data_IF_393688989000
#
_entry.id   IF_393688989000
#
_cell.length_a   1.000
_cell.length_b   1.000
_cell.length_c   1.000
_cell.angle_alpha   90.00
_cell.angle_beta   90.00
_cell.angle_gamma   90.00
#
_symmetry.space_group_name_H-M   'P 1'
#
loop_
_entity.id
_entity.type
_entity.pdbx_description
1 polymer ?
#
# COMPACT_ATOMS: atom_id res chain seq x y z
N UNK A 1 13.96 -15.69 -3.24
CA UNK A 1 12.60 -15.48 -2.67
C UNK A 1 12.79 -13.75 -2.91
N UNK A 2 11.86 -12.87 -3.21
CA UNK A 2 11.64 -11.83 -3.72
C UNK A 2 12.05 -10.22 -2.31
N UNK A 3 12.88 -9.73 -2.70
CA UNK A 3 13.35 -8.83 -1.38
C UNK A 3 12.09 -7.79 -2.01
N UNK A 4 11.37 -7.45 -0.63
CA UNK A 4 10.20 -6.49 -0.62
C UNK A 4 10.52 -5.07 0.45
N UNK A 5 10.22 -3.89 -0.07
CA UNK A 5 10.03 -3.11 1.02
C UNK A 5 8.57 -2.73 1.03
N UNK A 6 8.09 -2.23 1.82
CA UNK A 6 6.73 -2.22 2.08
C UNK A 6 6.17 -0.65 2.75
N UNK A 7 5.68 0.51 2.40
CA UNK A 7 5.32 1.80 2.29
C UNK A 7 3.84 2.10 2.41
N UNK A 8 3.74 2.32 3.83
CA UNK A 8 2.07 1.49 4.26
C UNK A 8 1.46 2.94 5.27
N UNK A 9 0.04 3.31 4.89
CA UNK A 9 -0.77 3.99 6.15
C UNK A 9 -1.31 3.21 7.44
N UNK A 10 -1.01 2.03 7.37
CA UNK A 10 -1.54 1.11 8.32
C UNK A 10 -2.46 1.75 9.73
N UNK A 11 -3.76 1.03 9.77
CA UNK A 11 -4.33 1.27 11.14
C UNK A 11 -5.49 2.48 10.96
N UNK A 12 -5.70 2.60 9.98
CA UNK A 12 -6.99 2.98 8.60
C UNK A 12 -7.68 1.80 8.96
N UNK A 13 -8.27 1.86 7.24
CA UNK A 13 -8.98 0.50 6.90
C UNK A 13 -7.70 -0.65 7.38
N UNK A 14 -8.75 -1.82 7.32
CA UNK A 14 -8.08 -3.17 7.95
C UNK A 14 -7.35 -3.77 6.60
N UNK A 15 -7.23 -3.78 5.37
CA UNK A 15 -6.81 -3.67 4.15
C UNK A 15 -5.35 -4.06 3.69
N UNK A 16 -4.58 -2.47 4.36
CA UNK A 16 -2.78 -2.31 4.84
C UNK A 16 -2.46 -3.69 5.33
N UNK A 17 -3.40 -4.26 6.86
CA UNK A 17 -3.11 -4.83 7.57
C UNK A 17 -3.15 -6.27 6.91
N UNK A 18 -4.02 -6.79 6.40
CA UNK A 18 -4.36 -7.59 5.89
C UNK A 18 -3.04 -7.99 4.71
N UNK A 19 -2.77 -6.84 3.90
CA UNK A 19 -1.81 -6.58 2.97
C UNK A 19 -0.38 -6.90 3.59
N UNK A 20 -0.13 -6.67 4.62
CA UNK A 20 1.31 -6.96 5.63
C UNK A 20 0.91 -8.68 6.02
N UNK A 21 0.53 -8.80 6.45
CA UNK A 21 -0.15 -10.27 6.94
C UNK A 21 0.47 -11.36 5.73
N UNK A 22 -0.67 -10.82 4.51
CA UNK A 22 -0.24 -11.91 3.19
C UNK A 22 1.34 -11.66 3.01
N UNK A 23 1.88 -10.48 2.60
CA UNK A 23 3.89 -10.38 3.33
C UNK A 23 4.20 -11.24 3.84
N UNK A 24 4.16 -11.20 5.13
CA UNK A 24 5.01 -12.32 6.31
C UNK A 24 4.37 -13.41 6.19
N UNK A 25 3.23 -14.02 5.31
CA UNK A 25 2.96 -15.38 5.20
C UNK A 25 3.36 -15.84 3.45
N UNK A 26 3.67 -14.70 2.96
CA UNK A 26 4.16 -15.41 1.14
C UNK A 26 5.30 -16.25 1.48
N UNK A 27 5.43 -17.21 1.00
CA UNK A 27 6.87 -18.07 1.08
C UNK A 27 8.21 -17.34 -0.11
N UNK A 28 7.54 -16.72 -0.81
CA UNK A 28 8.64 -16.38 -1.72
C UNK A 28 8.68 -15.04 -1.67
N UNK A 29 8.46 -14.00 -0.22
CA UNK A 29 8.88 -12.85 0.09
C UNK A 29 9.91 -13.34 0.91
N UNK A 30 10.95 -12.12 0.67
CA UNK A 30 11.50 -11.37 1.98
C UNK A 30 11.36 -10.35 2.54
N UNK A 31 10.81 -9.59 2.96
CA UNK A 31 9.92 -8.76 3.48
C UNK A 31 11.29 -8.00 4.33
N UNK A 32 11.86 -6.98 3.93
CA UNK A 32 13.53 -6.47 4.23
C UNK A 32 13.24 -5.22 5.11
N UNK A 33 11.98 -4.20 5.11
CA UNK A 33 11.83 -3.24 5.91
C UNK A 33 10.13 -3.10 5.36
N UNK A 34 9.67 -2.12 6.32
CA UNK A 34 8.75 -1.53 6.40
C UNK A 34 8.57 -0.27 6.70
N UNK A 35 8.00 0.84 5.94
CA UNK A 35 8.06 2.34 6.39
C UNK A 35 6.55 3.00 6.57
N UNK A 36 6.07 3.75 7.53
CA UNK A 36 4.69 4.36 7.61
C UNK A 36 5.12 5.92 7.15
N UNK A 37 3.32 6.16 7.11
CA UNK A 37 3.21 7.38 6.28
C UNK A 37 2.21 7.88 6.78
N UNK A 38 1.56 9.53 6.71
CA UNK A 38 0.41 9.74 7.34
C UNK A 38 0.20 9.98 8.46
N UNK A 39 -0.54 10.92 9.28
CA UNK A 39 -0.87 11.19 10.35
C UNK A 39 -0.70 10.32 11.42
N UNK A 40 0.21 10.51 11.91
CA UNK A 40 0.72 10.02 13.42
C UNK A 40 1.69 8.07 12.69
N UNK A 41 2.10 8.62 11.80
CA UNK A 41 3.41 7.58 11.77
C UNK A 41 4.34 6.47 12.29
N UNK A 42 4.45 7.01 13.91
CA UNK A 42 5.18 6.49 14.97
C UNK A 42 3.72 5.40 15.33
N UNK A 43 2.54 5.29 15.51
CA UNK A 43 1.79 4.74 16.16
C UNK A 43 1.28 3.97 14.50
N UNK A 44 1.35 4.01 13.52
CA UNK A 44 1.28 3.13 12.78
C UNK A 44 2.57 2.17 12.35
N UNK A 45 3.75 2.64 12.67
CA UNK A 45 4.96 1.59 13.27
C UNK A 45 4.46 0.72 13.87
N UNK A 46 3.88 1.00 15.09
CA UNK A 46 3.87 0.07 16.09
C UNK A 46 2.81 -0.67 15.88
N UNK A 47 1.73 -0.41 15.20
CA UNK A 47 0.43 -1.21 14.54
C UNK A 47 1.71 -2.52 13.71
N UNK A 48 2.38 -1.92 12.76
CA UNK A 48 2.72 -2.87 11.95
C UNK A 48 3.81 -3.92 12.61
N UNK A 49 4.39 -3.26 13.66
CA UNK A 49 5.69 -4.12 14.61
C UNK A 49 4.16 -5.24 15.33
N UNK A 50 3.38 -4.70 15.97
CA UNK A 50 2.29 -5.63 16.45
C UNK A 50 2.02 -6.56 15.67
N UNK A 51 1.81 -6.50 14.95
CA UNK A 51 1.18 -7.79 13.51
C UNK A 51 2.25 -8.43 13.32
N UNK A 52 3.13 -7.79 13.01
CA UNK A 52 4.79 -8.85 12.56
C UNK A 52 5.37 -9.57 13.89
N UNK A 53 4.91 -8.94 14.39
CA UNK A 53 5.46 -10.10 16.38
C UNK A 53 4.08 -10.74 15.90
N UNK A 54 3.44 -10.89 16.15
CA UNK A 54 2.15 -11.87 15.99
C UNK A 54 2.11 -12.91 14.85
N UNK A 55 2.84 -12.75 13.66
CA UNK A 55 3.39 -13.63 12.96
C UNK A 55 4.73 -14.40 13.26
N UNK A 56 5.53 -14.02 14.30
CA UNK A 56 6.34 -14.76 15.39
C UNK A 56 7.83 -14.08 14.23
N UNK A 57 7.74 -12.82 13.69
CA UNK A 57 8.89 -12.38 12.89
C UNK A 57 9.10 -10.96 13.15
N UNK A 58 10.71 -10.52 13.26
CA UNK A 58 10.84 -8.73 13.35
C UNK A 58 11.67 -7.91 11.86
N UNK A 59 10.59 -7.58 11.80
CA UNK A 59 10.99 -6.87 10.75
C UNK A 59 11.61 -5.35 10.40
N UNK A 60 12.60 -4.74 10.29
CA UNK A 60 13.11 -3.64 10.44
C UNK A 60 11.91 -2.55 9.80
N UNK A 61 11.71 -1.48 11.16
CA UNK A 61 10.44 -0.41 10.66
C UNK A 61 10.85 0.97 10.76
N UNK A 62 10.19 1.58 10.03
CA UNK A 62 10.64 3.28 10.40
C UNK A 62 9.55 3.91 10.28
N UNK A 63 9.27 4.80 11.29
CA UNK A 63 7.59 5.73 10.93
C UNK A 63 9.10 6.81 10.23
N UNK A 64 7.73 7.20 9.08
CA UNK A 64 8.38 8.38 8.54
C UNK A 64 7.87 9.30 8.47
N UNK A 65 7.24 10.34 7.17
CA UNK A 65 6.71 11.70 7.36
C UNK A 65 4.79 11.33 7.98
N UNK A 66 4.77 12.59 8.75
CA UNK A 66 3.41 12.26 8.64
C UNK A 66 2.59 13.71 8.30
N UNK A 67 2.81 14.16 7.65
CA UNK A 67 2.99 15.59 6.48
C UNK A 67 2.66 15.07 5.01
N UNK A 68 2.30 15.84 3.96
CA UNK A 68 2.41 15.62 2.69
C UNK A 68 3.41 16.77 2.23
N UNK A 69 4.07 16.69 1.41
CA UNK A 69 4.31 17.57 0.22
C UNK A 69 2.96 18.70 -0.54
N UNK A 70 2.19 18.08 -0.47
CA UNK A 70 1.21 19.14 -0.60
C UNK A 70 -0.10 19.09 0.07
N UNK A 71 -0.14 19.80 1.08
CA UNK A 71 -0.88 19.95 2.53
C UNK A 71 -2.68 19.48 2.41
N UNK A 72 -2.97 18.44 3.24
CA UNK A 72 -4.87 18.26 2.91
C UNK A 72 -5.38 18.81 4.30
N UNK A 73 -6.09 19.05 4.35
CA UNK A 73 -7.05 19.43 5.36
C UNK A 73 -7.41 18.44 6.53
N UNK A 74 -7.26 17.55 6.32
CA UNK A 74 -7.29 16.48 7.44
C UNK A 74 -6.13 15.26 7.00
N UNK A 75 -5.33 14.74 8.28
CA UNK A 75 -4.97 13.42 8.03
C UNK A 75 -5.62 12.65 8.56
N UNK A 76 -6.01 11.21 8.63
CA UNK A 76 -6.47 10.48 9.24
C UNK A 76 -6.11 10.27 10.59
N UNK A 77 -6.70 10.22 11.71
CA UNK A 77 -5.77 8.83 12.58
C UNK A 77 -6.15 7.60 12.27
N UNK A 78 -4.76 7.01 13.24
CA UNK A 78 -5.34 5.36 12.90
C UNK A 78 -5.47 4.48 14.01
N UNK A 79 -7.31 4.67 14.05
CA UNK A 79 -8.43 4.41 14.95
C UNK A 79 -8.00 2.92 15.66
N UNK A 80 -7.40 1.99 14.41
CA UNK A 80 -7.13 0.79 14.56
C UNK A 80 -5.93 0.50 15.88
N UNK A 81 -5.27 1.34 15.95
CA UNK A 81 -4.42 1.90 17.00
C UNK A 81 -4.19 1.99 18.71
N UNK A 82 -5.93 1.87 18.58
CA UNK A 82 -6.19 1.74 20.30
C UNK A 82 -6.10 0.66 20.14
N UNK A 83 -6.06 -0.56 19.81
CA UNK A 83 -5.72 -1.93 19.72
C UNK A 83 -4.37 -2.24 20.44
N UNK A 84 -3.34 -1.53 20.24
CA UNK A 84 -1.80 -1.69 20.44
C UNK A 84 -2.17 -2.47 22.23
N UNK A 85 -2.94 -1.58 22.69
CA UNK A 85 -2.72 -2.38 24.35
C UNK A 85 -2.90 -3.22 24.98
N UNK A 86 -3.36 -4.10 23.79
CA UNK A 86 -3.55 -5.99 23.68
C UNK A 86 -2.45 -6.58 23.02
N UNK A 87 -1.50 -5.63 22.17
CA UNK A 87 -0.24 -6.53 21.39
C UNK A 87 1.11 -5.91 22.01
N UNK A 88 1.88 -6.99 22.01
CA UNK A 88 2.74 -6.59 22.01
C UNK A 88 3.83 -5.66 20.95
N UNK A 89 4.38 -4.40 21.06
CA UNK A 89 4.90 -3.48 20.22
C UNK A 89 6.25 -2.45 20.49
N UNK A 90 6.99 -2.29 19.94
CA UNK A 90 8.30 -1.30 20.40
C UNK A 90 7.61 -0.14 20.38
N UNK A 91 7.92 0.95 20.34
CA UNK A 91 8.11 2.07 20.75
C UNK A 91 9.19 2.85 19.19
N UNK A 92 8.23 3.69 18.50
CA UNK A 92 8.71 4.46 17.73
C UNK A 92 8.78 5.80 17.69
N UNK A 93 10.05 6.29 16.65
CA UNK A 93 9.79 8.21 16.73
C UNK A 93 10.06 8.21 15.41
N UNK A 94 9.69 9.28 14.80
CA UNK A 94 9.67 9.66 13.21
C UNK A 94 11.50 10.00 13.45
N UNK A 95 11.64 9.31 12.13
CA UNK A 95 13.22 9.09 11.18
C UNK A 95 12.76 9.17 9.76
N UNK A 96 14.01 9.18 9.13
CA UNK A 96 13.85 9.40 7.59
C UNK A 96 13.95 8.14 6.97
N UNK A 97 12.45 8.19 6.53
CA UNK A 97 11.69 6.94 5.75
C UNK A 97 13.00 6.81 4.25
N UNK A 98 12.64 8.18 4.14
CA UNK A 98 13.70 7.79 2.27
C UNK A 98 15.23 7.06 2.56
N UNK A 99 15.68 7.78 3.34
CA UNK A 99 17.21 7.20 3.76
C UNK A 99 17.37 6.06 4.19
N UNK A 100 16.24 5.62 4.80
CA UNK A 100 16.29 3.84 4.76
C UNK A 100 16.27 3.11 3.81
N UNK A 101 14.73 3.54 3.04
CA UNK A 101 14.19 2.65 1.69
C UNK A 101 15.72 3.04 0.97
N UNK A 102 16.10 3.97 0.53
CA UNK A 102 17.51 3.85 0.02
C UNK A 102 18.81 3.44 -0.26
N UNK A 103 18.94 2.77 1.32
CA UNK A 103 19.79 2.54 1.81
C UNK A 103 19.71 1.18 1.63
N UNK A 104 18.77 0.51 1.93
CA UNK A 104 17.96 -0.97 1.93
C UNK A 104 18.07 -1.15 0.34
N UNK A 105 17.82 -0.48 -0.79
CA UNK A 105 17.38 -0.46 -2.52
C UNK A 105 19.18 -0.46 -2.84
N UNK A 106 20.01 0.40 -2.45
CA UNK A 106 21.35 0.33 -2.42
C UNK A 106 22.27 -0.63 -2.10
N UNK A 107 21.79 -1.58 -0.91
CA UNK A 107 21.98 -2.58 -0.65
C UNK A 107 22.19 -3.65 -1.26
N UNK A 108 20.77 -3.82 -2.17
CA UNK A 108 20.40 -4.72 -3.07
C UNK A 108 20.12 -4.57 -4.24
N UNK A 109 20.55 -3.86 -5.27
CA UNK A 109 20.64 -2.85 -6.72
C UNK A 109 19.85 -3.71 -7.57
N UNK A 110 18.83 -3.28 -8.11
CA UNK A 110 17.71 -4.55 -8.82
C UNK A 110 17.06 -5.55 -8.35
N UNK A 111 17.30 -6.10 -7.00
CA UNK A 111 16.89 -6.82 -6.16
C UNK A 111 15.53 -6.94 -5.23
N UNK A 112 15.22 -5.44 -5.07
CA UNK A 112 13.93 -5.10 -4.48
C UNK A 112 13.01 -4.75 -5.62
N UNK A 113 11.67 -5.14 -4.64
CA UNK A 113 10.71 -4.42 -5.24
C UNK A 113 10.34 -3.82 -3.95
N UNK A 114 9.22 -2.26 -4.13
CA UNK A 114 8.77 -1.46 -3.19
C UNK A 114 7.92 -1.60 -3.56
N UNK A 115 6.49 -1.88 -2.35
CA UNK A 115 5.22 -1.84 -2.28
C UNK A 115 4.96 -0.80 -1.71
N UNK A 116 4.29 0.49 -2.47
CA UNK A 116 3.37 1.46 -2.05
C UNK A 116 1.95 1.36 -1.64
N UNK A 117 1.49 1.78 -0.54
CA UNK A 117 -0.07 1.81 -0.43
C UNK A 117 -0.82 2.81 0.23
N UNK A 118 0.18 3.47 0.74
CA UNK A 118 -0.25 4.22 1.90
C UNK A 118 -0.31 5.87 0.66
N UNK A 119 -0.82 6.80 0.55
CA UNK A 119 -0.06 8.19 -0.29
C UNK A 119 1.68 7.69 0.04
N UNK A 120 1.83 8.67 -1.34
CA UNK A 120 3.07 8.41 -1.58
C UNK A 120 4.50 9.58 -1.09
N UNK A 121 3.74 10.39 -0.34
CA UNK A 121 4.87 11.00 0.07
C UNK A 121 6.54 10.09 0.52
N UNK A 122 6.65 9.52 1.19
CA UNK A 122 7.77 8.66 1.60
C UNK A 122 8.72 8.26 0.20
N UNK A 123 8.07 7.86 -0.95
CA UNK A 123 8.49 7.12 -1.90
C UNK A 123 8.53 8.40 -2.75
N UNK A 124 7.63 9.66 -2.96
CA UNK A 124 8.55 10.56 -3.61
C UNK A 124 9.58 11.45 -3.13
N UNK A 125 9.31 11.31 -1.85
CA UNK A 125 10.69 12.20 -1.26
C UNK A 125 12.09 11.38 -1.09
N UNK A 126 12.02 10.10 -1.34
CA UNK A 126 13.16 9.30 -1.48
C UNK A 126 13.32 9.24 -3.34
N UNK A 127 12.12 9.36 -4.58
CA UNK A 127 12.66 9.94 -5.68
C UNK A 127 13.27 11.03 -6.21
N UNK A 128 12.93 12.33 -4.87
CA UNK A 128 13.16 13.67 -5.20
C UNK A 128 14.72 13.79 -4.73
N UNK A 129 15.31 13.29 -3.38
CA UNK A 129 16.39 13.22 -2.57
C UNK A 129 17.31 12.09 -3.24
N UNK A 130 16.73 11.25 -4.06
CA UNK A 130 17.84 10.43 -4.44
C UNK A 130 17.27 9.73 -5.84
N UNK A 131 17.50 10.54 -7.48
CA UNK A 131 16.57 10.27 -8.41
C UNK A 131 17.71 8.87 -9.12
N UNK A 132 17.79 8.49 -8.67
CA UNK A 132 18.81 7.30 -8.99
C UNK A 132 17.70 5.81 -8.75
N UNK A 133 17.58 6.16 -7.34
CA UNK A 133 16.44 5.55 -6.77
C UNK A 133 15.80 3.99 -7.63
N UNK A 134 15.04 5.13 -8.12
CA UNK A 134 13.69 4.59 -9.18
C UNK A 134 14.10 3.43 -10.32
N UNK A 135 15.43 3.83 -10.83
CA UNK A 135 16.45 3.04 -11.76
C UNK A 135 17.09 1.53 -11.01
N UNK A 136 17.09 1.83 -9.69
CA UNK A 136 17.80 0.45 -8.85
C UNK A 136 16.37 -0.16 -8.52
N UNK A 137 15.41 -0.07 -8.27
CA UNK A 137 14.67 -1.44 -7.48
C UNK A 137 14.29 -1.85 -8.69
N UNK A 138 14.18 -3.29 -8.49
CA UNK A 138 13.58 -4.45 -9.05
C UNK A 138 12.11 -4.42 -10.08
N UNK A 139 11.28 -3.99 -8.84
CA UNK A 139 9.71 -3.25 -9.53
C UNK A 139 9.62 -2.27 -8.35
N UNK A 140 8.30 -1.36 -8.92
CA UNK A 140 7.52 -0.64 -8.50
C UNK A 140 6.49 -1.16 -8.39
N UNK A 141 5.20 -1.45 -7.42
CA UNK A 141 4.18 -1.39 -7.21
C UNK A 141 3.24 -0.91 -6.05
N UNK A 142 2.03 0.15 -6.57
CA UNK A 142 1.19 0.47 -6.48
C UNK A 142 0.11 0.22 -6.36
N UNK A 143 -0.71 0.75 -4.90
CA UNK A 143 -1.83 1.15 -4.74
C UNK A 143 -2.60 2.62 -4.86
N UNK A 144 -3.10 2.95 -6.48
CA UNK A 144 -2.78 4.27 -6.58
C UNK A 144 -3.55 4.86 -7.88
N UNK A 145 -4.82 5.46 -7.75
CA UNK A 145 -5.04 6.58 -8.76
C UNK A 145 -6.93 5.73 -8.91
N UNK A 146 -7.60 6.50 -9.90
CA UNK A 146 -8.84 6.09 -10.69
C UNK A 146 -8.92 6.66 -12.54
N UNK A 147 -8.83 5.30 -12.87
CA UNK A 147 -8.42 5.40 -14.25
C UNK A 147 -9.88 5.05 -15.05
N UNK A 148 -11.24 5.16 -14.16
CA UNK A 148 -12.46 4.17 -14.55
C UNK A 148 -13.28 5.74 -15.63
N UNK A 149 -13.90 4.99 -16.53
CA UNK A 149 -14.62 5.81 -17.64
C UNK A 149 -15.69 7.00 -17.08
N UNK A 150 -16.44 6.57 -15.73
CA UNK A 150 -17.51 7.14 -15.09
C UNK A 150 -16.50 7.89 -13.78
N UNK A 151 -16.59 9.75 -13.75
CA UNK A 151 -16.62 10.07 -12.77
C UNK A 151 -16.55 9.68 -11.51
N UNK A 152 -15.90 9.76 -10.29
CA UNK A 152 -15.73 9.40 -9.27
C UNK A 152 -17.22 10.34 -8.49
N UNK A 153 -17.98 10.24 -8.18
CA UNK A 153 -18.80 11.17 -6.96
C UNK A 153 -17.69 12.15 -6.43
N UNK A 154 -18.04 13.09 -6.36
CA UNK A 154 -17.33 14.13 -5.67
C UNK A 154 -17.52 14.32 -4.24
N UNK A 155 -16.39 14.00 -2.65
CA UNK A 155 -15.26 14.62 -3.17
C UNK A 155 -14.37 13.25 -3.40
N UNK A 156 -14.90 11.94 -3.79
CA UNK A 156 -14.23 11.17 -4.03
C UNK A 156 -13.31 10.52 -4.94
N UNK A 157 -12.00 10.79 -4.51
CA UNK A 157 -11.01 10.33 -5.43
C UNK A 157 -10.21 8.77 -4.27
N UNK A 158 -9.60 8.27 -5.58
CA UNK A 158 -8.68 7.76 -4.50
C UNK A 158 -7.84 8.03 -3.56
N UNK A 159 -7.73 8.05 -2.44
CA UNK A 159 -7.24 8.12 -1.26
C UNK A 159 -5.69 8.18 -1.57
N UNK A 160 -4.93 7.68 -1.75
CA UNK A 160 -3.60 7.96 -1.59
C UNK A 160 -3.03 9.23 -3.10
N UNK A 161 -3.68 9.10 -4.21
CA UNK A 161 -3.72 10.33 -4.81
C UNK A 161 -4.35 11.40 -4.34
N UNK A 162 -5.41 11.70 -3.79
CA UNK A 162 -5.50 12.37 -2.95
C UNK A 162 -5.01 13.40 -2.11
N UNK A 163 -4.58 12.53 -1.25
CA UNK A 163 -3.67 12.89 -0.23
C UNK A 163 -2.51 13.45 -0.38
N UNK A 164 -1.88 13.04 -1.35
CA UNK A 164 -0.62 13.72 -1.72
C UNK A 164 -0.80 13.36 -3.30
N UNK A 165 -1.69 14.48 -4.24
CA UNK A 165 -1.14 14.64 -5.35
C UNK A 165 0.01 14.91 -5.88
N UNK A 166 1.11 15.91 -5.20
CA UNK A 166 2.11 16.14 -5.90
C UNK A 166 2.83 14.72 -5.66
N UNK A 167 2.93 14.61 -4.64
CA UNK A 167 3.77 13.18 -4.36
C UNK A 167 3.70 11.69 -5.53
N UNK A 168 2.08 11.60 -5.55
CA UNK A 168 2.01 10.73 -6.84
C UNK A 168 2.39 11.26 -7.76
N UNK A 169 2.37 12.36 -8.39
CA UNK A 169 2.82 12.83 -9.82
C UNK A 169 4.11 12.70 -10.04
N UNK A 170 5.05 12.68 -8.58
CA UNK A 170 6.47 12.00 -8.58
C UNK A 170 6.11 10.76 -8.94
N UNK A 171 5.99 9.80 -8.18
CA UNK A 171 6.01 8.41 -8.32
C UNK A 171 5.30 8.14 -10.07
N UNK A 172 4.12 8.27 -10.34
CA UNK A 172 3.65 7.63 -11.28
C UNK A 172 5.24 8.05 -12.55
N UNK A 173 5.95 9.54 -12.49
CA UNK A 173 6.49 9.71 -13.30
C UNK A 173 7.87 8.95 -12.97
N UNK A 174 8.18 7.92 -12.35
CA UNK A 174 9.91 7.37 -11.77
C UNK A 174 9.63 6.32 -12.97
N UNK A 175 10.88 5.85 -12.92
CA UNK A 175 11.38 5.00 -14.19
C UNK A 175 12.02 4.08 -13.84
N UNK A 176 11.23 2.85 -12.73
CA UNK A 176 11.36 1.26 -12.39
C UNK A 176 11.83 0.51 -13.59
N UNK A 177 12.59 -0.57 -13.25
CA UNK A 177 12.35 -1.52 -14.50
C UNK A 177 11.23 -2.40 -14.97
N UNK A 178 10.20 -2.46 -13.29
CA UNK A 178 8.64 -2.75 -13.81
C UNK A 178 8.09 -1.48 -12.62
N UNK A 179 7.03 -1.04 -13.49
CA UNK A 179 6.28 -0.20 -12.87
C UNK A 179 4.69 -0.47 -12.95
N UNK A 180 3.89 -0.77 -12.09
CA UNK A 180 2.80 -1.21 -11.64
C UNK A 180 2.04 -0.83 -10.72
N UNK A 181 0.69 -0.26 -11.21
CA UNK A 181 -0.34 0.28 -10.59
C UNK A 181 -1.91 -0.33 -10.72
N UNK A 182 -2.52 -0.58 -9.14
CA UNK A 182 -3.98 -1.18 -8.60
C UNK A 182 -4.70 -0.30 -8.78
N UNK A 183 -5.48 0.32 -9.49
CA UNK A 183 -6.44 1.54 -9.69
C UNK A 183 -7.18 1.18 -8.71
N UNK A 184 -8.46 2.00 -8.13
CA UNK A 184 -9.39 2.11 -7.04
C UNK A 184 -10.41 1.19 -7.92
N UNK A 185 -10.94 1.46 -9.41
CA UNK A 185 -12.06 0.61 -10.26
C UNK A 185 -11.36 -0.91 -10.53
N UNK A 186 -10.78 -1.13 -10.26
CA UNK A 186 -10.02 -2.56 -10.09
C UNK A 186 -10.25 -3.56 -8.65
N UNK A 187 -9.74 -2.83 -7.99
CA UNK A 187 -9.98 -3.32 -6.54
C UNK A 187 -11.41 -2.78 -5.61
N UNK A 188 -12.16 -1.91 -5.66
CA UNK A 188 -13.31 -1.95 -5.29
C UNK A 188 -14.01 -3.40 -6.26
N UNK A 189 -13.98 -3.98 -7.22
CA UNK A 189 -14.48 -5.26 -7.10
C UNK A 189 -14.33 -6.33 -6.33
N UNK A 190 -13.10 -6.02 -5.40
CA UNK A 190 -12.90 -7.24 -4.33
C UNK A 190 -13.63 -6.81 -2.98
N UNK A 191 -14.75 -6.36 -3.29
CA UNK A 191 -15.16 -5.89 -1.41
C UNK A 191 -16.04 -7.04 -1.37
N UNK A 192 -16.20 -7.34 0.39
CA UNK A 192 -16.86 -8.37 0.54
C UNK A 192 -17.75 -7.35 1.96
N UNK A 193 -19.02 -8.07 2.24
CA UNK A 193 -19.55 -7.76 3.79
C UNK A 193 -18.86 -8.41 4.77
N UNK A 194 -18.93 -7.77 5.97
CA UNK A 194 -17.39 -7.95 7.38
C UNK A 194 -17.83 -8.89 7.38
N UNK A 195 -18.78 -9.80 7.45
CA UNK A 195 -19.18 -11.30 7.93
C UNK A 195 -18.81 -11.98 6.92
N UNK A 196 -18.79 -11.95 5.90
CA UNK A 196 -17.94 -12.90 4.64
C UNK A 196 -16.38 -12.44 4.94
N UNK A 197 -15.58 -11.78 5.65
CA UNK A 197 -14.64 -11.56 5.54
C UNK A 197 -14.08 -12.10 6.76
N UNK A 198 -14.95 -12.24 7.87
CA UNK A 198 -14.63 -12.90 9.45
C UNK A 198 -14.25 -14.70 9.07
N UNK A 199 -15.59 -14.64 8.09
CA UNK A 199 -15.23 -16.39 7.78
C UNK A 199 -14.28 -16.56 6.67
N UNK A 200 -14.09 -15.94 5.92
CA UNK A 200 -12.99 -16.46 4.94
C UNK A 200 -11.95 -16.12 5.31
N UNK A 201 -11.27 -15.27 6.25
CA UNK A 201 -9.99 -15.11 6.62
C UNK A 201 -9.97 -15.31 8.02
N UNK A 202 -10.95 -16.30 8.94
CA UNK A 202 -10.91 -16.88 10.18
C UNK A 202 -10.08 -17.83 10.32
N UNK A 203 -8.92 -17.12 11.17
CA UNK A 203 -7.27 -18.57 11.13
C UNK A 203 -7.43 -18.35 12.37
N UNK A 204 -7.25 -19.49 13.36
CA UNK A 204 -7.03 -19.49 14.93
C UNK A 204 -5.29 -19.20 15.18
N UNK A 205 -4.48 -18.19 14.06
CA UNK A 205 -3.57 -17.93 14.29
C UNK A 205 -3.68 -16.10 14.91
N UNK A 206 -2.33 -16.52 15.56
CA UNK A 206 -2.25 -15.02 16.41
C UNK A 206 -2.20 -13.67 15.73
N UNK A 207 -1.67 -13.75 14.65
CA UNK A 207 -1.51 -12.80 13.33
C UNK A 207 -2.95 -12.74 12.74
N UNK A 208 -3.70 -13.06 12.62
CA UNK A 208 -4.98 -13.28 12.17
C UNK A 208 -5.56 -12.69 13.23
N UNK A 209 -5.83 -12.72 14.16
CA UNK A 209 -6.28 -12.12 15.63
C UNK A 209 -5.96 -10.65 15.90
N UNK A 210 -4.51 -10.55 16.07
CA UNK A 210 -4.15 -9.08 15.28
C UNK A 210 -4.84 -8.54 14.72
N UNK A 211 -4.43 -8.78 12.87
CA UNK A 211 -5.04 -8.37 12.22
C UNK A 211 -6.71 -7.36 12.48
N UNK A 212 -7.76 -8.30 12.49
CA UNK A 212 -8.80 -8.16 13.01
C UNK A 212 -9.28 -6.97 14.42
N UNK A 213 -8.15 -7.43 15.04
CA UNK A 213 -8.20 -6.60 16.52
C UNK A 213 -7.95 -5.33 15.97
N UNK A 214 -6.55 -5.13 15.16
CA UNK A 214 -6.58 -3.61 14.44
C UNK A 214 -7.29 -3.28 13.37
N UNK A 215 -8.24 -4.13 13.03
CA UNK A 215 -9.47 -3.64 11.69
C UNK A 215 -10.69 -3.86 12.54
N UNK A 216 -11.11 -3.79 13.09
CA UNK A 216 -12.14 -3.62 14.04
C UNK A 216 -12.87 -2.73 14.03
N UNK A 217 -12.57 -1.58 14.11
CA UNK A 217 -13.35 -0.25 14.38
C UNK A 217 -13.48 0.17 13.02
N UNK A 218 -12.81 -0.30 12.20
CA UNK A 218 -13.05 0.51 10.30
C UNK A 218 -13.88 -0.76 10.18
N UNK A 219 -14.33 -2.04 10.43
CA UNK A 219 -15.28 -2.69 9.93
C UNK A 219 -16.57 -2.92 10.57
N UNK A 220 -16.47 -2.56 11.35
CA UNK A 220 -18.02 -2.29 12.64
C UNK A 220 -18.40 -0.69 12.13
N UNK A 221 -17.86 0.22 11.36
CA UNK A 221 -18.18 1.17 11.20
C UNK A 221 -18.68 1.20 9.56
N UNK A 222 -17.60 0.83 8.39
CA UNK A 222 -17.83 0.53 7.12
C UNK A 222 -19.05 -0.53 6.91
N UNK A 223 -19.26 -1.88 7.51
CA UNK A 223 -19.89 -2.91 7.29
C UNK A 223 -19.27 -3.72 6.36
N UNK A 224 -18.39 -3.42 5.78
CA UNK A 224 -17.61 -4.14 4.13
C UNK A 224 -16.34 -3.82 4.69
N UNK A 225 -15.38 -4.76 4.00
CA UNK A 225 -13.82 -4.86 3.32
C UNK A 225 -13.88 -4.81 2.04
N UNK A 226 -13.14 -3.90 1.58
CA UNK A 226 -13.01 -3.76 0.25
C UNK A 226 -11.08 -4.31 0.58
N UNK A 227 -10.16 -5.06 -0.85
CA UNK A 227 -9.18 -5.43 -0.45
C UNK A 227 -8.24 -4.52 -1.61
N UNK A 228 -7.74 -3.41 -1.86
CA UNK A 228 -7.25 -2.67 -2.09
C UNK A 228 -5.63 -2.89 -2.36
N UNK A 229 -5.06 -2.83 -0.80
CA UNK A 229 -3.86 -3.00 -1.32
C UNK A 229 -3.05 -4.46 -0.93
N UNK A 230 -4.07 -5.34 -0.57
CA UNK A 230 -3.49 -6.61 -0.89
C UNK A 230 -3.59 -7.25 -2.13
N UNK A 231 -4.40 -6.79 -3.43
CA UNK A 231 -3.86 -6.75 -4.73
C UNK A 231 -2.30 -6.44 -5.05
N UNK A 232 -2.04 -5.12 -4.55
CA UNK A 232 -0.54 -5.13 -5.35
C UNK A 232 0.39 -5.90 -4.59
N UNK A 233 0.36 -6.56 -3.38
CA UNK A 233 1.18 -7.30 -2.73
C UNK A 233 0.77 -8.38 -3.48
N UNK A 234 -0.17 -9.06 -3.93
CA UNK A 234 -0.42 -10.37 -4.79
C UNK A 234 -0.03 -10.42 -6.20
N UNK A 235 -0.23 -8.83 -6.63
CA UNK A 235 0.05 -9.06 -8.24
C UNK A 235 1.89 -9.19 -8.06
N UNK A 236 2.65 -8.39 -7.25
CA UNK A 236 4.21 -9.48 -7.38
C UNK A 236 4.66 -10.64 -7.54
N UNK A 237 3.80 -11.07 -6.76
CA UNK A 237 4.01 -12.99 -6.79
C UNK A 237 3.26 -13.66 -7.76
N UNK A 238 2.35 -12.83 -7.89
CA UNK A 238 0.97 -13.63 -9.02
C UNK A 238 0.98 -12.37 -10.54
N UNK A 239 1.39 -11.95 -10.87
CA UNK A 239 1.10 -10.65 -11.61
C UNK A 239 0.35 -11.43 -12.63
N UNK A 240 0.02 -13.05 -13.20
CA UNK A 240 -1.10 -13.24 -13.99
C UNK A 240 -2.50 -12.94 -13.80
N UNK A 241 -2.92 -12.69 -12.24
CA UNK A 241 -4.09 -12.22 -11.56
C UNK A 241 -5.16 -11.02 -12.32
N UNK A 242 -4.01 -10.50 -13.00
CA UNK A 242 -4.31 -8.93 -13.87
C UNK A 242 -3.67 -8.94 -14.90
N UNK A 243 -4.43 -8.14 -15.50
CA UNK A 243 -4.44 -7.78 -16.98
C UNK A 243 -3.82 -6.10 -16.92
N UNK A 244 -2.94 -6.26 -17.26
CA UNK A 244 -2.09 -5.01 -16.96
C UNK A 244 -2.27 -4.15 -18.52
N UNK A 245 -2.00 -3.15 -18.82
CA UNK A 245 -2.20 -1.88 -20.02
C UNK A 245 -1.06 -1.01 -19.66
N UNK A 246 -0.07 -0.95 -20.44
CA UNK A 246 1.24 -0.08 -20.77
C UNK A 246 0.85 1.17 -20.81
N UNK A 247 1.15 2.48 -20.05
CA UNK A 247 0.96 3.74 -20.64
C UNK A 247 1.33 4.85 -19.55
N UNK A 248 0.99 5.96 -19.63
CA UNK A 248 1.76 7.08 -18.53
C UNK A 248 0.12 7.53 -18.05
N UNK A 249 0.69 8.07 -16.56
CA UNK A 249 -0.03 8.16 -16.02
C UNK A 249 0.01 10.29 -15.89
N UNK A 250 -1.48 10.69 -15.46
CA UNK A 250 -1.16 12.44 -15.41
C UNK A 250 -2.12 12.08 -14.19
N UNK A 251 -1.25 13.35 -13.07
CA UNK A 251 -2.01 13.50 -11.51
C UNK A 251 -2.17 15.28 -11.88
N UNK A 252 -3.78 15.76 -11.31
CA UNK A 252 -4.07 16.44 -11.07
C UNK A 252 -3.44 17.22 -10.19
N UNK A 253 -2.36 18.12 -9.94
CA UNK A 253 -1.80 18.91 -8.95
C UNK A 253 -2.00 20.64 -8.53
N UNK A 254 -2.92 21.48 -9.59
CA UNK A 254 -3.19 22.45 -9.87
C UNK A 254 -4.58 22.77 -9.35
N UNK A 255 -5.51 22.10 -10.31
CA UNK A 255 -6.93 22.24 -9.91
C UNK A 255 -7.64 21.67 -8.87
N UNK A 256 -7.99 22.91 -7.70
CA UNK A 256 -8.24 22.43 -6.72
C UNK A 256 -9.98 21.46 -6.19
N UNK A 257 -10.68 21.88 -7.55
CA UNK A 257 -11.84 20.90 -8.17
C UNK A 257 -11.83 19.80 -8.13
N UNK A 258 -10.25 19.41 -8.45
CA UNK A 258 -10.02 18.20 -9.24
C UNK A 258 -8.51 17.54 -8.74
N UNK A 259 -8.32 18.53 -7.81
CA UNK A 259 -7.03 18.53 -7.00
C UNK A 259 -6.90 16.16 -6.78
N UNK A 260 -5.57 15.56 -7.28
CA UNK A 260 -5.34 14.42 -6.62
C UNK A 260 -6.16 13.39 -8.06
N UNK A 261 -7.21 13.98 -8.87
CA UNK A 261 -7.26 13.46 -10.13
C UNK A 261 -6.45 12.68 -10.92
N UNK A 262 -6.88 11.43 -11.34
CA UNK A 262 -5.65 11.00 -12.31
C UNK A 262 -5.92 10.38 -13.61
N UNK A 263 -5.40 10.71 -14.91
CA UNK A 263 -5.54 9.69 -16.29
C UNK A 263 -4.78 9.44 -16.91
N UNK A 264 -5.26 7.98 -17.42
CA UNK A 264 -4.13 7.34 -17.93
C UNK A 264 -4.16 7.51 -19.18
N UNK A 265 -3.02 7.38 -20.51
CA UNK A 265 -3.03 7.16 -21.43
C UNK A 265 -2.21 6.50 -22.37
N UNK A 266 -2.57 5.67 -23.03
CA UNK A 266 -2.31 4.45 -23.27
C UNK A 266 -1.09 4.62 -24.16
N UNK A 267 0.09 3.57 -24.20
CA UNK A 267 1.34 4.30 -24.55
C UNK A 267 2.51 3.02 -24.84
N UNK A 268 2.53 2.42 -25.49
CA UNK A 268 3.80 1.43 -25.75
C UNK A 268 4.93 1.58 -25.74
N UNK A 269 5.21 3.09 -25.44
CA UNK A 269 6.57 3.50 -24.60
C UNK A 269 6.37 4.06 -23.21
N UNK A 270 5.06 3.74 -22.76
CA UNK A 270 4.71 4.84 -21.22
C UNK A 270 5.65 4.11 -20.32
N UNK A 271 5.70 4.93 -19.18
CA UNK A 271 6.47 4.31 -17.64
C UNK A 271 5.60 2.96 -16.72
N UNK A 272 4.21 3.11 -17.07
CA UNK A 272 3.18 2.68 -15.96
C UNK A 272 2.82 1.46 -17.12
N UNK A 273 2.57 0.15 -16.28
CA UNK A 273 1.79 -0.48 -16.37
C UNK A 273 0.26 -0.71 -15.63
N UNK A 274 -0.52 -0.26 -15.46
CA UNK A 274 -1.98 0.19 -14.92
C UNK A 274 -2.88 -1.38 -15.00
N UNK A 275 -3.50 -1.90 -13.89
CA UNK A 275 -4.27 -3.01 -14.13
C UNK A 275 -5.45 -2.44 -14.36
N UNK A 276 -6.14 -3.26 -15.47
CA UNK A 276 -7.44 -2.95 -16.12
C UNK A 276 -8.39 -3.92 -15.79
N UNK A 277 -8.10 -5.07 -15.27
CA UNK A 277 -9.29 -6.25 -14.53
C UNK A 277 -7.98 -6.90 -13.87
N UNK A 278 -8.58 -7.86 -12.81
CA UNK A 278 -8.25 -8.59 -11.71
C UNK A 278 -9.08 -9.98 -11.84
N UNK A 279 -8.63 -11.21 -12.14
CA UNK A 279 -9.03 -12.56 -11.43
C UNK A 279 -9.68 -12.78 -10.27
N UNK A 280 -10.98 -12.18 -9.83
CA UNK A 280 -11.38 -12.49 -8.40
C UNK A 280 -11.05 -13.74 -7.68
N UNK A 281 -11.04 -14.48 -8.70
CA UNK A 281 -11.42 -16.20 -7.59
C UNK A 281 -10.13 -16.50 -7.84
N UNK A 282 -9.55 -16.34 -8.64
CA UNK A 282 -7.63 -16.32 -8.20
C UNK A 282 -7.42 -15.61 -7.25
N UNK A 283 -7.46 -14.34 -7.44
CA UNK A 283 -7.47 -13.55 -6.09
C UNK A 283 -7.50 -14.01 -4.83
N UNK A 284 -8.77 -14.55 -4.50
CA UNK A 284 -9.17 -14.92 -3.29
C UNK A 284 -8.70 -16.50 -2.49
N UNK A 285 -8.57 -16.94 -3.56
CA UNK A 285 -8.07 -18.22 -3.09
C UNK A 285 -6.92 -18.01 -3.11
N UNK A 286 -5.88 -17.10 -4.12
CA UNK A 286 -4.60 -17.51 -3.23
C UNK A 286 -4.19 -16.64 -1.76
N UNK A 287 -4.95 -15.47 -1.61
CA UNK A 287 -4.50 -14.74 -0.20
C UNK A 287 -5.69 -15.32 0.56
N UNK A 288 -6.70 -15.88 0.51
CA UNK A 288 -6.90 -16.73 1.96
C UNK A 288 -6.13 -17.84 1.95
N UNK A 289 -5.55 -18.80 0.94
CA UNK A 289 -4.38 -20.01 1.41
C UNK A 289 -3.43 -19.56 2.00
N UNK A 290 -3.16 -18.08 2.07
CA UNK A 290 -1.67 -18.03 2.48
C UNK A 290 -1.92 -17.35 3.68
N UNK A 291 -3.46 -16.74 4.06
CA UNK A 291 -3.36 -16.40 5.60
C UNK A 291 -4.61 -17.67 6.23
N UNK A 292 -4.27 -18.50 5.87
CA UNK A 292 -4.82 -19.94 6.61
C UNK A 292 -3.28 -20.41 7.35
#
# INVERSE_FOLDING_TARGET
MEKVLLDTDIGGDIDDAICLAYLLREPQCDLIGITTVCGEPEKRAAVADAICRAAGKQIPITAGLDSTMQPVPVYPTPDGAEALKYWPHGVYEKADAAAFLYQKIKENPHEVVLIGIGNMTNIATLFTACPDAAGLLKGLYVMNGYFGAEPLPKPYYNWNSWADPLASRIVFSARAAIHRAVPLEVTDSLTMEAGQAEVLFRADSDLMKAVFSFGSAWLESSGKLTLHDPLAAVAVFHPYICRFERGNVQVETEQVSNMGGTAFISSADGNVEVARTVDRDSFYRILSASLR
#
